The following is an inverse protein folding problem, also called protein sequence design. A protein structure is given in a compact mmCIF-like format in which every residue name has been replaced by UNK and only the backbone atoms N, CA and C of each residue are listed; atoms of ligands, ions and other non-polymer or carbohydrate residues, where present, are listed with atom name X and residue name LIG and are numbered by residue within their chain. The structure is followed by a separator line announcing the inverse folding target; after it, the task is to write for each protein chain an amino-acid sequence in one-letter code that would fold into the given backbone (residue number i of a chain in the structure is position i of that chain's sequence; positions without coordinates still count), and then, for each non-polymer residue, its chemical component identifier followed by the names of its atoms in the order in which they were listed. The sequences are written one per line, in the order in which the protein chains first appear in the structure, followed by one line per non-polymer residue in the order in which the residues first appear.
data_IF_488245244013
#
_entry.id   IF_488245244013
#
_cell.length_a   1.000
_cell.length_b   1.000
_cell.length_c   1.000
_cell.angle_alpha   90.00
_cell.angle_beta   90.00
_cell.angle_gamma   90.00
#
_symmetry.space_group_name_H-M   'P 1'
#
loop_
_entity.id
_entity.type
_entity.pdbx_description
1 polymer ?
#
# COMPACT_ATOMS: atom_id res chain seq x y z
N UNK A 1 8.23 -14.69 -12.23
CA UNK A 1 6.53 -15.20 -11.37
C UNK A 1 5.97 -16.26 -12.63
N UNK A 2 5.19 -16.82 -11.52
CA UNK A 2 4.70 -17.80 -12.81
C UNK A 2 2.44 -17.27 -11.49
N UNK A 3 2.48 -17.32 -13.12
CA UNK A 3 0.31 -16.95 -12.90
C UNK A 3 -0.42 -18.35 -13.24
N UNK A 4 -1.25 -18.60 -12.16
CA UNK A 4 -2.31 -19.02 -12.87
C UNK A 4 -3.65 -18.27 -12.61
N UNK A 5 -4.43 -18.90 -14.10
CA UNK A 5 -5.48 -17.72 -14.12
C UNK A 5 -6.50 -18.70 -14.71
N UNK A 6 -8.23 -18.10 -14.17
CA UNK A 6 -9.21 -19.08 -14.29
C UNK A 6 -9.89 -18.31 -16.09
N UNK A 7 -10.48 -19.35 -16.66
CA UNK A 7 -11.49 -18.93 -17.73
C UNK A 7 -12.27 -17.54 -17.71
N UNK A 8 -12.77 -17.22 -16.67
CA UNK A 8 -13.16 -16.35 -16.38
C UNK A 8 -12.63 -15.01 -16.27
N UNK A 9 -11.31 -14.75 -16.88
CA UNK A 9 -10.28 -13.45 -16.88
C UNK A 9 -10.30 -13.60 -18.64
N UNK A 10 -11.03 -14.68 -19.19
CA UNK A 10 -11.20 -14.48 -20.76
C UNK A 10 -12.44 -14.26 -20.94
N UNK A 11 -13.44 -14.27 -20.43
CA UNK A 11 -15.00 -14.35 -20.24
C UNK A 11 -15.50 -12.58 -19.30
N UNK A 12 -14.32 -11.93 -19.67
CA UNK A 12 -14.09 -10.72 -19.34
C UNK A 12 -14.53 -9.58 -20.17
N UNK A 13 -15.67 -9.18 -20.15
CA UNK A 13 -16.22 -8.13 -21.44
C UNK A 13 -16.01 -6.92 -21.63
N UNK A 14 -15.93 -6.05 -22.44
CA UNK A 14 -15.56 -4.99 -22.61
C UNK A 14 -17.30 -4.05 -23.04
N UNK A 15 -17.51 -2.78 -22.86
CA UNK A 15 -18.77 -1.74 -23.50
C UNK A 15 -19.43 -2.21 -24.43
N UNK A 16 -18.48 -2.93 -25.39
CA UNK A 16 -19.10 -3.09 -26.87
C UNK A 16 -19.29 -4.94 -26.78
N UNK A 17 -19.47 -5.12 -26.02
CA UNK A 17 -19.08 -6.51 -25.26
C UNK A 17 -18.23 -7.72 -25.91
N UNK A 18 -17.07 -7.30 -26.74
CA UNK A 18 -15.98 -7.87 -27.12
C UNK A 18 -15.27 -8.51 -26.06
N UNK A 19 -14.79 -9.69 -26.23
CA UNK A 19 -14.28 -10.42 -25.01
C UNK A 19 -12.70 -9.81 -25.31
N UNK A 20 -11.60 -10.10 -24.05
CA UNK A 20 -10.45 -9.82 -23.92
C UNK A 20 -9.60 -11.02 -24.81
N UNK A 21 -8.84 -10.53 -25.79
CA UNK A 21 -8.09 -11.37 -26.66
C UNK A 21 -6.84 -11.87 -25.54
N UNK A 22 -6.29 -13.67 -26.14
CA UNK A 22 -5.28 -13.77 -25.53
C UNK A 22 -4.21 -13.19 -25.62
N UNK A 23 -4.40 -12.13 -26.87
CA UNK A 23 -3.04 -11.38 -27.39
C UNK A 23 -2.98 -10.38 -26.66
N UNK A 24 -4.08 -9.41 -25.99
CA UNK A 24 -4.00 -8.56 -25.34
C UNK A 24 -3.59 -8.87 -23.61
N UNK A 25 -4.55 -9.91 -23.63
CA UNK A 25 -4.09 -10.37 -21.57
C UNK A 25 -3.01 -10.48 -21.89
N UNK A 26 -1.89 -11.11 -22.70
CA UNK A 26 -0.55 -11.29 -22.79
C UNK A 26 0.08 -9.97 -22.92
N UNK A 27 0.10 -9.01 -23.61
CA UNK A 27 0.52 -7.59 -23.42
C UNK A 27 0.45 -6.96 -22.23
N UNK A 28 -0.71 -6.82 -21.26
CA UNK A 28 -1.10 -6.69 -20.42
C UNK A 28 -0.09 -7.15 -19.22
N UNK A 29 -0.15 -8.62 -19.35
CA UNK A 29 0.81 -9.53 -18.65
C UNK A 29 2.62 -9.01 -18.56
N UNK A 30 2.84 -8.92 -19.54
CA UNK A 30 4.13 -8.60 -20.14
C UNK A 30 4.39 -7.39 -19.67
N UNK A 31 3.82 -6.46 -19.40
CA UNK A 31 3.87 -4.59 -19.41
C UNK A 31 4.12 -5.26 -17.80
N UNK A 32 3.33 -5.61 -17.39
CA UNK A 32 2.89 -5.62 -15.72
C UNK A 32 4.26 -6.39 -14.67
N UNK A 33 4.97 -7.79 -15.85
CA UNK A 33 5.67 -8.55 -14.64
C UNK A 33 7.28 -7.94 -14.74
N UNK A 34 7.21 -6.60 -15.56
CA UNK A 34 8.40 -5.73 -14.99
C UNK A 34 9.17 -5.15 -14.26
N UNK A 35 7.42 -4.50 -13.35
CA UNK A 35 7.70 -3.44 -12.35
C UNK A 35 6.72 -4.02 -11.06
N UNK A 36 6.28 -5.30 -11.28
CA UNK A 36 4.77 -5.63 -10.29
C UNK A 36 5.28 -6.96 -9.73
N UNK A 37 5.18 -6.94 -8.39
CA UNK A 37 5.66 -8.16 -7.69
C UNK A 37 3.83 -8.86 -7.41
N UNK A 38 4.23 -10.27 -6.59
CA UNK A 38 3.17 -11.08 -7.05
C UNK A 38 2.26 -10.80 -5.96
N UNK A 39 2.50 -9.96 -5.09
CA UNK A 39 1.66 -9.19 -3.70
C UNK A 39 0.55 -8.31 -4.27
N UNK A 40 0.81 -7.46 -5.67
CA UNK A 40 -0.56 -7.04 -5.79
C UNK A 40 -0.12 -6.77 -7.42
N UNK A 41 -0.04 -8.12 -8.13
CA UNK A 41 -0.17 -8.40 -9.70
C UNK A 41 -1.66 -8.83 -10.14
N UNK A 42 -2.25 -9.71 -9.11
CA UNK A 42 -3.89 -9.81 -9.31
C UNK A 42 -4.68 -8.18 -9.51
N UNK A 43 -4.48 -7.53 -8.57
CA UNK A 43 -5.08 -6.11 -8.59
C UNK A 43 -4.84 -5.25 -9.62
N UNK A 44 -3.34 -5.07 -9.93
CA UNK A 44 -2.93 -4.11 -10.98
C UNK A 44 -3.42 -4.97 -12.08
N UNK A 45 -3.10 -5.97 -12.36
CA UNK A 45 -4.13 -6.81 -13.87
C UNK A 45 -5.53 -6.34 -13.84
N UNK A 46 -6.30 -6.78 -12.76
CA UNK A 46 -7.61 -6.48 -13.41
C UNK A 46 -8.20 -4.96 -13.24
N UNK A 47 -6.92 -4.48 -12.87
CA UNK A 47 -7.01 -2.58 -12.97
C UNK A 47 -6.72 -2.18 -14.16
N UNK A 48 -5.80 -2.36 -14.79
CA UNK A 48 -5.42 -2.20 -16.17
C UNK A 48 -6.44 -2.96 -16.94
N UNK A 49 -6.86 -3.91 -17.28
CA UNK A 49 -8.19 -4.31 -17.78
C UNK A 49 -9.74 -3.72 -17.76
N UNK A 50 -9.79 -3.11 -16.53
CA UNK A 50 -10.67 -2.10 -16.19
C UNK A 50 -10.47 -0.76 -17.18
N UNK A 51 -8.86 -0.09 -16.88
CA UNK A 51 -8.86 1.07 -17.85
C UNK A 51 -8.79 0.65 -19.06
N UNK A 52 -8.69 -0.24 -19.79
CA UNK A 52 -9.02 -0.68 -21.01
C UNK A 52 -10.32 -1.39 -21.33
N UNK A 53 -11.05 -1.15 -20.78
CA UNK A 53 -13.09 -0.86 -20.97
C UNK A 53 -13.14 -2.32 -20.53
N UNK A 54 -12.56 -3.63 -20.09
CA UNK A 54 -12.78 -4.94 -19.14
C UNK A 54 -13.59 -4.63 -17.81
N UNK A 55 -14.76 -4.49 -17.91
CA UNK A 55 -15.07 -4.18 -16.89
C UNK A 55 -16.38 -5.70 -16.24
N UNK A 56 -16.98 -6.05 -17.53
CA UNK A 56 -17.79 -6.75 -17.78
C UNK A 56 -17.52 -8.13 -17.42
N UNK A 57 -17.58 -8.66 -15.79
CA UNK A 57 -16.91 -10.27 -15.65
C UNK A 57 -18.29 -11.18 -15.18
N UNK A 58 -18.42 -12.08 -16.28
CA UNK A 58 -19.39 -12.63 -16.46
C UNK A 58 -19.27 -14.11 -15.83
N UNK A 59 -18.17 -14.44 -15.10
CA UNK A 59 -17.75 -15.94 -14.44
C UNK A 59 -16.62 -15.65 -13.66
N UNK A 60 -16.43 -16.70 -12.78
CA UNK A 60 -15.42 -16.80 -11.44
C UNK A 60 -13.76 -16.04 -12.05
N UNK A 61 -13.76 -15.10 -11.82
CA UNK A 61 -12.51 -14.21 -11.75
C UNK A 61 -11.26 -14.73 -10.78
N UNK A 62 -10.70 -15.40 -10.97
CA UNK A 62 -9.49 -15.85 -10.43
C UNK A 62 -8.40 -15.93 -10.79
N UNK A 63 -7.22 -14.99 -9.98
CA UNK A 63 -6.02 -14.97 -10.45
C UNK A 63 -4.95 -15.11 -9.41
N UNK A 64 -4.01 -15.93 -9.27
CA UNK A 64 -2.79 -16.66 -8.43
C UNK A 64 -1.32 -16.16 -9.16
N UNK A 65 -0.36 -15.19 -8.18
CA UNK A 65 0.79 -15.20 -8.52
C UNK A 65 1.44 -15.47 -7.69
N UNK A 66 2.26 -16.12 -8.11
CA UNK A 66 3.09 -16.78 -7.33
C UNK A 66 4.91 -16.63 -7.59
N UNK A 67 5.76 -15.48 -7.01
CA UNK A 67 7.31 -15.23 -6.93
C UNK A 67 7.97 -16.17 -5.96
N UNK A 68 9.25 -16.36 -6.60
CA UNK A 68 9.95 -16.58 -5.71
C UNK A 68 11.11 -15.55 -5.28
N UNK A 69 11.14 -15.43 -4.18
CA UNK A 69 11.63 -14.12 -2.99
C UNK A 69 13.37 -14.69 -2.55
N UNK A 70 13.93 -13.74 -2.38
CA UNK A 70 15.57 -14.24 -1.87
C UNK A 70 14.76 -13.98 -0.38
N UNK A 71 15.00 -14.98 0.56
CA UNK A 71 14.42 -14.04 2.31
C UNK A 71 16.13 -13.21 2.78
N UNK A 72 15.63 -12.21 2.76
CA UNK A 72 16.48 -10.57 3.35
C UNK A 72 16.62 -10.75 4.13
N UNK A 73 17.59 -10.74 5.34
CA UNK A 73 17.82 -10.70 6.67
C UNK A 73 17.35 -9.07 6.90
N UNK A 74 17.53 -8.02 6.40
CA UNK A 74 17.05 -6.70 6.56
C UNK A 74 15.81 -6.38 6.02
N UNK A 75 14.30 -7.54 5.67
CA UNK A 75 13.62 -7.23 5.50
C UNK A 75 12.50 -8.39 6.26
N UNK A 76 11.68 -7.24 7.22
CA UNK A 76 10.39 -8.52 8.03
C UNK A 76 8.98 -8.04 7.23
N UNK A 77 8.34 -9.04 7.17
CA UNK A 77 7.26 -8.87 6.36
C UNK A 77 6.14 -9.85 7.72
N UNK A 78 4.73 -8.86 7.51
CA UNK A 78 4.16 -9.05 8.47
C UNK A 78 2.20 -8.78 7.74
N UNK A 79 1.72 -10.09 8.00
CA UNK A 79 0.01 -9.79 7.66
C UNK A 79 -0.83 -9.56 8.88
N UNK A 80 -1.47 -8.62 9.31
CA UNK A 80 -1.64 -8.22 11.09
C UNK A 80 -3.65 -7.87 10.75
N UNK A 81 -4.00 -8.52 11.76
CA UNK A 81 -5.17 -7.68 12.10
C UNK A 81 -5.46 -6.07 12.14
N UNK A 82 -6.79 -5.75 11.28
CA UNK A 82 -6.52 -3.84 11.47
C UNK A 82 -7.22 -3.55 13.00
N UNK A 83 -6.14 -3.84 13.92
CA UNK A 83 -6.46 -3.65 15.13
C UNK A 83 -5.45 -2.68 15.91
N UNK A 84 -5.71 -1.68 16.59
CA UNK A 84 -4.90 -0.67 17.53
C UNK A 84 -4.09 -1.60 18.42
N UNK A 85 -4.30 -2.90 19.15
CA UNK A 85 -3.50 -3.42 19.92
C UNK A 85 -2.25 -4.14 18.87
N UNK A 86 -2.12 -4.24 17.22
CA UNK A 86 -1.36 -4.90 16.71
C UNK A 86 -0.21 -3.69 16.56
N UNK A 87 -0.54 -2.16 16.50
CA UNK A 87 0.26 -1.35 16.37
C UNK A 87 1.65 -1.17 17.10
N UNK A 88 1.75 -1.06 18.27
CA UNK A 88 3.14 -1.45 19.11
C UNK A 88 3.89 -2.42 18.74
N UNK A 89 3.10 -3.72 18.67
CA UNK A 89 3.78 -4.43 18.03
C UNK A 89 4.56 -5.14 16.89
N UNK A 90 4.00 -4.43 16.10
CA UNK A 90 4.84 -4.10 15.00
C UNK A 90 5.64 -3.21 14.65
N UNK A 91 5.14 -2.18 15.24
CA UNK A 91 6.61 -1.02 15.28
C UNK A 91 7.61 -1.61 16.00
N UNK A 92 7.55 -1.99 17.39
CA UNK A 92 8.72 -2.70 18.09
C UNK A 92 9.51 -3.52 16.78
N UNK A 93 8.52 -4.28 16.40
CA UNK A 93 9.39 -5.92 15.48
C UNK A 93 10.03 -5.19 14.76
N UNK A 94 9.33 -3.87 13.79
CA UNK A 94 10.15 -3.33 12.36
C UNK A 94 11.43 -2.92 13.25
N UNK A 95 11.76 -1.61 14.13
CA UNK A 95 12.35 -0.92 14.49
C UNK A 95 13.36 -1.40 14.87
N UNK A 96 13.44 -2.87 14.79
CA UNK A 96 14.58 -4.20 15.35
C UNK A 96 15.71 -4.28 14.24
N UNK A 97 15.30 -4.16 13.13
CA UNK A 97 16.19 -3.74 12.15
C UNK A 97 17.43 -2.29 11.68
N UNK A 98 16.70 -2.00 12.92
CA UNK A 98 17.17 -0.40 13.27
C UNK A 98 18.96 -0.39 13.98
N UNK A 99 19.98 0.57 13.19
CA UNK A 99 21.02 0.34 13.79
C UNK A 99 21.35 1.66 15.07
N UNK A 100 20.43 2.52 14.98
CA UNK A 100 20.27 3.47 15.97
C UNK A 100 19.08 3.94 16.70
N UNK A 101 19.57 4.78 17.52
CA UNK A 101 18.40 5.31 18.37
C UNK A 101 16.90 6.17 17.16
N UNK A 102 18.00 7.14 16.61
CA UNK A 102 17.37 7.79 15.86
C UNK A 102 16.43 6.96 14.61
N UNK A 103 16.43 5.74 13.89
CA UNK A 103 16.18 4.81 13.00
C UNK A 103 14.66 4.20 13.92
N UNK A 104 15.41 4.22 14.63
CA UNK A 104 14.06 3.32 15.82
C UNK A 104 12.78 4.26 16.03
N UNK A 105 13.30 5.36 16.29
CA UNK A 105 12.39 5.85 16.73
C UNK A 105 11.25 6.63 15.11
N UNK A 106 11.88 6.97 14.27
CA UNK A 106 11.48 7.44 12.68
C UNK A 106 10.82 6.09 12.47
N UNK A 107 11.51 4.79 12.32
CA UNK A 107 10.41 3.68 11.82
C UNK A 107 9.47 3.33 12.72
N UNK A 108 9.49 3.49 14.34
CA UNK A 108 8.37 3.04 14.91
C UNK A 108 7.18 4.84 15.11
N UNK A 109 7.31 5.46 14.87
CA UNK A 109 6.92 7.01 14.49
C UNK A 109 5.90 6.36 13.15
N UNK A 110 6.77 6.34 11.99
CA UNK A 110 6.31 5.93 10.92
C UNK A 110 5.43 4.63 10.99
N UNK A 111 5.46 3.72 11.15
CA UNK A 111 4.12 2.62 11.57
C UNK A 111 3.10 2.80 12.04
N UNK A 112 3.45 4.10 13.31
CA UNK A 112 2.59 4.30 14.64
C UNK A 112 1.18 5.14 13.36
N UNK A 113 1.52 5.87 12.78
CA UNK A 113 1.21 7.51 12.31
C UNK A 113 0.30 6.30 10.86
N UNK A 114 1.05 5.63 10.20
CA UNK A 114 0.57 5.17 9.02
C UNK A 114 -0.92 3.86 9.54
N UNK A 115 -0.39 3.00 10.56
CA UNK A 115 -1.28 2.05 11.12
C UNK A 115 -2.57 2.45 11.70
N UNK A 116 -2.08 3.80 12.55
CA UNK A 116 -3.07 4.73 13.04
C UNK A 116 -4.20 5.28 12.07
N UNK A 117 -3.76 5.90 10.80
CA UNK A 117 -4.35 6.56 10.15
C UNK A 117 -5.43 5.55 9.14
N UNK A 118 -5.00 3.95 8.26
CA UNK A 118 -5.50 2.84 7.84
C UNK A 118 -6.44 1.84 8.69
N UNK A 119 -6.35 2.08 10.30
CA UNK A 119 -7.37 1.48 11.47
C UNK A 119 -8.92 2.81 11.69
N UNK A 120 -8.08 3.63 12.09
CA UNK A 120 -8.96 4.76 12.30
C UNK A 120 -9.85 5.55 11.31
N UNK A 121 -9.12 5.51 10.49
CA UNK A 121 -9.80 6.72 9.31
C UNK A 121 -9.91 5.97 8.25
N UNK A 122 -9.51 4.93 7.77
CA UNK A 122 -9.79 4.43 6.40
C UNK A 122 -11.50 3.43 6.51
N UNK A 123 -11.69 3.86 7.75
CA UNK A 123 -13.15 3.17 7.86
C UNK A 123 -14.14 4.84 8.29
N UNK A 124 -13.72 5.54 7.46
CA UNK A 124 -15.17 6.70 7.90
C UNK A 124 -15.98 6.56 6.41
N UNK A 125 -16.79 5.96 7.11
CA UNK A 125 -18.34 6.24 5.94
C UNK A 125 -18.40 4.76 5.10
N UNK A 126 -17.61 3.96 5.38
CA UNK A 126 -17.89 2.24 4.47
C UNK A 126 -18.01 1.52 5.68
N UNK A 127 -19.10 0.76 4.64
CA UNK A 127 -18.99 -0.77 5.04
C UNK A 127 -17.92 -1.63 5.13
N UNK A 128 -17.19 -1.42 4.18
CA UNK A 128 -15.40 -2.09 4.26
C UNK A 128 -14.39 -1.45 5.08
N UNK A 129 -14.54 -2.62 6.33
CA UNK A 129 -13.11 -2.17 7.04
C UNK A 129 -12.35 -2.99 6.66
N UNK A 130 -10.87 -2.60 6.39
CA UNK A 130 -9.66 -3.69 6.13
C UNK A 130 -9.63 -4.62 7.09
N UNK A 131 -9.95 -5.87 7.15
CA UNK A 131 -9.33 -7.09 8.45
C UNK A 131 -8.58 -7.33 8.19
N UNK A 132 -7.46 -7.40 7.54
CA UNK A 132 -6.23 -7.59 7.11
C UNK A 132 -5.35 -6.11 6.58
N UNK A 133 -4.14 -6.05 7.16
CA UNK A 133 -2.88 -4.78 6.49
C UNK A 133 -2.04 -5.95 6.13
N UNK A 134 -1.67 -5.66 5.23
CA UNK A 134 0.04 -6.02 4.98
C UNK A 134 0.83 -5.30 5.29
N UNK A 135 1.91 -5.54 5.60
CA UNK A 135 3.11 -4.30 6.65
C UNK A 135 4.37 -4.98 6.09
N UNK A 136 4.86 -4.14 5.22
CA UNK A 136 6.50 -4.84 5.58
C UNK A 136 7.49 -3.04 5.67
N UNK A 137 9.15 -3.77 6.06
CA UNK A 137 9.86 -3.26 6.12
C UNK A 137 11.17 -3.78 5.30
N UNK A 138 11.93 -3.01 4.42
CA UNK A 138 13.21 -3.46 4.45
C UNK A 138 14.36 -2.08 4.18
N UNK A 139 15.26 -2.77 4.43
CA UNK A 139 16.68 -1.38 4.03
C UNK A 139 17.42 -1.80 2.51
N UNK A 140 17.27 -0.58 2.18
CA UNK A 140 17.32 -0.66 0.51
C UNK A 140 18.82 0.61 0.34
N UNK A 141 19.17 0.39 -0.13
CA UNK A 141 20.83 1.31 -0.06
C UNK A 141 20.76 2.17 0.90
N UNK A 142 20.35 2.00 2.19
CA UNK A 142 20.81 2.87 3.01
C UNK A 142 19.95 3.11 3.47
N UNK A 143 18.61 3.37 3.12
CA UNK A 143 17.16 3.99 3.20
C UNK A 143 15.93 2.66 3.70
N UNK A 144 15.29 3.20 4.87
CA UNK A 144 14.55 2.13 5.01
C UNK A 144 13.37 2.73 4.25
N UNK A 145 12.50 1.45 3.72
CA UNK A 145 11.12 1.52 3.15
C UNK A 145 10.04 0.53 3.63
N UNK A 146 9.31 1.33 3.76
CA UNK A 146 8.23 0.85 4.76
C UNK A 146 6.45 0.87 3.81
N UNK A 147 6.37 -0.26 3.70
CA UNK A 147 4.95 -0.81 2.30
C UNK A 147 3.92 -1.12 3.57
N UNK A 148 2.64 -0.17 3.23
CA UNK A 148 1.46 -0.94 3.36
C UNK A 148 0.51 -1.06 2.57
N UNK A 149 -0.19 -2.22 2.21
CA UNK A 149 -1.29 -2.48 1.72
C UNK A 149 -2.43 -2.80 2.68
N UNK A 150 -3.48 -2.33 2.11
CA UNK A 150 -5.22 -2.83 2.66
C UNK A 150 -5.98 -2.25 1.93
N UNK A 151 -7.31 -3.08 2.17
CA UNK A 151 -8.54 -2.77 1.33
C UNK A 151 -9.42 -2.06 2.30
N UNK A 152 -9.87 -1.14 1.95
CA UNK A 152 -10.22 0.25 2.70
C UNK A 152 -10.62 1.32 1.63
N UNK A 153 -11.07 2.56 1.88
CA UNK A 153 -11.62 3.72 1.75
C UNK A 153 -9.81 4.16 0.93
N UNK A 154 -10.26 5.12 -0.51
CA UNK A 154 -9.27 5.01 -0.78
C UNK A 154 -8.81 6.64 -0.45
N UNK A 155 -7.44 6.60 -0.25
CA UNK A 155 -7.07 8.00 1.12
C UNK A 155 -5.67 8.42 0.42
N UNK A 156 -5.37 9.48 0.06
CA UNK A 156 -3.78 9.82 -0.71
C UNK A 156 -3.29 10.75 0.17
N UNK A 157 -1.59 10.17 1.05
CA UNK A 157 -1.54 10.42 1.81
C UNK A 157 -0.15 11.52 0.78
N UNK A 158 -0.40 11.67 -0.19
CA UNK A 158 0.66 11.71 -1.06
C UNK A 158 0.87 13.39 -1.48
N UNK A 159 -0.90 13.61 -1.54
CA UNK A 159 -1.45 14.78 -1.52
C UNK A 159 -2.14 15.71 -0.27
N UNK A 160 -1.07 16.12 0.34
CA UNK A 160 -1.22 16.61 1.32
C UNK A 160 -1.69 18.22 1.16
N UNK A 161 -1.54 19.03 0.50
CA UNK A 161 -1.79 20.25 -0.04
C UNK A 161 -3.34 20.37 0.36
N UNK A 162 -4.47 19.64 -0.12
CA UNK A 162 -5.92 19.58 0.58
C UNK A 162 -6.65 19.21 2.32
N UNK A 163 -5.55 18.88 2.94
CA UNK A 163 -5.78 18.55 4.66
C UNK A 163 -6.21 20.24 5.10
N UNK A 164 -5.36 20.77 4.72
CA UNK A 164 -5.51 22.71 5.26
C UNK A 164 -6.85 23.05 4.95
N UNK A 165 -7.92 22.49 3.87
CA UNK A 165 -8.91 23.25 3.25
C UNK A 165 -10.11 22.90 4.23
N UNK A 166 -10.06 22.24 5.55
CA UNK A 166 -11.28 22.77 6.30
C UNK A 166 -11.27 23.88 6.38
N UNK A 167 -12.29 24.05 6.48
CA UNK A 167 -12.96 25.69 6.89
C UNK A 167 -12.42 26.50 8.43
N UNK A 168 -11.83 27.41 8.35
CA UNK A 168 -11.37 27.98 9.81
C UNK A 168 -12.23 27.70 10.67
N UNK A 169 -13.41 27.53 10.69
CA UNK A 169 -14.86 27.49 11.07
C UNK A 169 -15.05 25.89 12.16
N UNK A 170 -14.42 25.26 11.69
CA UNK A 170 -14.40 24.14 12.49
C UNK A 170 -13.14 23.93 13.20
N UNK A 171 -12.97 24.36 14.27
CA UNK A 171 -11.74 24.74 15.05
C UNK A 171 -12.24 24.13 16.54
N UNK A 172 -13.30 23.17 16.75
CA UNK A 172 -14.32 22.94 17.85
C UNK A 172 -13.55 21.48 18.21
N UNK A 173 -13.10 20.95 17.29
CA UNK A 173 -12.81 19.29 17.57
C UNK A 173 -11.27 19.67 18.16
N UNK A 174 -11.00 18.79 18.99
CA UNK A 174 -9.06 18.82 19.23
C UNK A 174 -8.43 18.04 18.13
N UNK A 175 -7.04 19.36 17.79
CA UNK A 175 -6.54 19.09 16.85
C UNK A 175 -5.84 17.98 17.08
N UNK A 176 -6.19 16.73 16.77
CA UNK A 176 -5.46 15.16 16.95
C UNK A 176 -5.15 14.66 15.40
N UNK A 177 -6.27 15.45 14.27
CA UNK A 177 -6.28 15.02 12.98
C UNK A 177 -5.48 15.90 11.82
N UNK A 178 -4.33 15.55 12.07
CA UNK A 178 -3.82 16.16 10.99
C UNK A 178 -1.86 16.19 11.08
N UNK A 179 -1.84 15.75 12.72
CA UNK A 179 -0.59 15.81 13.15
C UNK A 179 0.22 14.70 12.34
N UNK A 180 -0.30 13.40 12.85
CA UNK A 180 0.32 12.64 11.83
C UNK A 180 0.77 12.75 10.62
N UNK A 181 0.41 13.24 9.67
CA UNK A 181 0.60 13.57 8.25
C UNK A 181 1.59 14.63 8.16
N UNK A 182 2.17 15.69 9.21
CA UNK A 182 3.03 16.33 9.28
C UNK A 182 4.22 15.93 9.73
N UNK A 183 4.04 14.77 10.59
CA UNK A 183 5.17 13.54 11.59
C UNK A 183 5.88 13.17 9.53
N UNK A 184 4.73 12.24 9.21
CA UNK A 184 5.09 11.57 8.47
C UNK A 184 5.77 12.25 7.33
N UNK A 185 5.59 13.52 6.65
CA UNK A 185 6.15 14.28 5.77
C UNK A 185 7.37 14.91 6.50
N UNK A 186 7.84 15.11 8.04
CA UNK A 186 8.83 15.51 8.34
C UNK A 186 10.05 14.23 8.55
N UNK A 187 9.77 12.53 8.61
CA UNK A 187 10.90 11.46 8.70
C UNK A 187 10.96 11.03 7.70
N UNK A 188 9.91 11.31 6.34
CA UNK A 188 9.98 10.78 4.92
C UNK A 188 11.04 11.63 4.26
N UNK A 189 11.53 11.08 3.05
CA UNK A 189 12.16 11.72 1.85
C UNK A 189 10.92 11.48 0.81
N UNK A 190 10.24 10.49 0.44
CA UNK A 190 9.13 9.92 -0.46
C UNK A 190 8.06 9.56 0.29
N UNK A 191 6.82 9.90 -0.16
CA UNK A 191 5.68 8.75 -0.17
C UNK A 191 4.90 8.51 -1.19
N UNK A 192 4.85 7.35 -1.98
CA UNK A 192 4.03 7.48 -2.81
C UNK A 192 2.65 6.33 -2.51
N UNK A 193 1.61 6.66 -3.01
CA UNK A 193 0.35 6.46 -2.49
C UNK A 193 -0.19 5.73 -4.33
N UNK A 194 -0.53 4.66 -4.60
CA UNK A 194 -1.49 3.76 -5.51
C UNK A 194 -2.74 2.91 -5.15
N UNK A 195 -3.66 3.02 -5.87
CA UNK A 195 -4.48 2.21 -5.59
C UNK A 195 -5.05 1.65 -7.10
N UNK A 196 -5.55 0.28 -6.60
CA UNK A 196 -5.45 -0.87 -7.84
C UNK A 196 -7.23 -1.19 -7.12
N UNK A 197 -8.27 -1.02 -8.21
CA UNK A 197 -9.55 -1.34 -7.59
C UNK A 197 -9.93 -0.91 -6.40
N UNK A 198 -10.03 -2.38 -5.32
CA UNK A 198 -10.36 -2.07 -3.90
C UNK A 198 -8.80 -2.00 -2.55
N UNK A 199 -7.66 -2.04 -3.60
CA UNK A 199 -6.61 -2.54 -2.54
C UNK A 199 -5.66 -1.25 -2.64
N UNK A 200 -5.54 -0.78 -1.35
CA UNK A 200 -4.51 0.61 -1.58
C UNK A 200 -3.24 0.29 -1.13
N UNK A 201 -2.35 1.02 -1.86
CA UNK A 201 -0.85 0.84 -1.56
C UNK A 201 0.25 2.09 -1.69
N UNK A 202 0.18 1.90 -0.35
CA UNK A 202 1.40 2.63 0.00
C UNK A 202 2.70 2.91 1.07
N UNK A 203 3.62 3.32 -0.21
CA UNK A 203 5.06 3.43 0.50
C UNK A 203 5.68 4.92 0.96
N UNK A 204 6.29 4.70 2.23
CA UNK A 204 7.09 5.34 2.60
C UNK A 204 8.31 5.03 2.63
N UNK A 205 9.93 6.05 2.43
CA UNK A 205 11.03 6.10 2.10
C UNK A 205 11.42 7.16 3.33
N UNK A 206 11.83 6.44 4.37
CA UNK A 206 12.35 7.29 5.54
C UNK A 206 13.69 8.39 5.12
N UNK A 207 14.00 9.54 6.07
CA UNK A 207 15.24 9.57 5.41
C UNK A 207 15.84 9.31 6.04
N UNK A 208 17.64 9.63 5.31
CA UNK A 208 18.67 9.02 6.09
C UNK A 208 19.26 9.80 6.36
N UNK A 209 19.49 9.19 7.71
CA UNK A 209 20.59 10.38 8.48
C UNK A 209 21.40 10.84 7.59
N UNK A 210 21.95 11.69 7.36
CA UNK A 210 23.29 12.47 7.72
C UNK A 210 23.95 12.34 8.47
N UNK A 211 24.98 11.18 8.84
CA UNK A 211 26.47 11.18 9.32
C UNK A 211 27.05 12.63 9.36
N UNK A 212 26.72 13.51 10.10
CA UNK A 212 27.79 14.48 10.43
C UNK A 212 28.70 13.99 10.74
N UNK A 213 29.40 13.88 9.61
CA UNK A 213 31.24 13.39 10.21
C UNK A 213 31.72 15.18 10.62
N UNK A 214 31.43 15.18 11.70
CA UNK A 214 32.03 16.40 12.52
C UNK A 214 33.38 15.72 13.63
#
# INVERSE_FOLDING_TARGET
MFLGITDGVFDTAGEDGEFITKNELHDIVEALTADTDATVFPYRLKSMMEQMGYENISDDFTVVALQKRQCRADCIERLIPAKLSEVNKVATEFSSIAEDLRQISEIELCVHEFLNNVIVHGNAGSNQRPDLIYINIAKEKGKFKIRGLEHGKKWDPSNMENIDGRNAEDRSSPATSGRGMQILQAITDHVTYNSYCDLNETCFTLKSGEKNDN
#
